data_IF_200401451834
#
_entry.id   IF_200401451834
#
_cell.length_a   1.000
_cell.length_b   1.000
_cell.length_c   1.000
_cell.angle_alpha   90.00
_cell.angle_beta   90.00
_cell.angle_gamma   90.00
#
_symmetry.space_group_name_H-M   'P 1'
#
loop_
_entity.id
_entity.type
_entity.pdbx_description
1 polymer ?
#
# COMPACT_ATOMS: atom_id res chain seq x y z
N UNK A 1 -13.17 -2.18 3.43
CA UNK A 1 -12.38 -3.62 3.57
C UNK A 1 -11.43 -3.23 5.03
N UNK A 2 -11.80 -4.54 6.49
CA UNK A 2 -11.25 -4.19 7.77
C UNK A 2 -9.49 -4.34 7.48
N UNK A 3 -8.71 -4.03 8.55
CA UNK A 3 -7.36 -4.42 8.62
C UNK A 3 -7.12 -5.47 8.69
N UNK A 4 -7.77 -6.70 8.87
CA UNK A 4 -7.22 -8.21 9.09
C UNK A 4 -7.78 -9.02 7.53
N UNK A 5 -8.18 -8.69 6.80
CA UNK A 5 -8.70 -8.62 5.10
C UNK A 5 -7.53 -8.10 4.40
N UNK A 6 -7.38 -6.90 4.45
CA UNK A 6 -6.33 -5.96 3.79
C UNK A 6 -4.66 -6.65 4.37
N UNK A 7 -4.45 -7.58 5.52
CA UNK A 7 -3.15 -8.27 5.71
C UNK A 7 -2.97 -9.53 4.92
N UNK A 8 -4.54 -10.24 4.76
CA UNK A 8 -4.10 -10.95 4.34
C UNK A 8 -4.11 -10.94 2.94
N UNK A 9 -4.76 -10.04 2.14
CA UNK A 9 -4.62 -9.74 0.84
C UNK A 9 -2.81 -9.11 0.50
N UNK A 10 -2.53 -8.63 1.16
CA UNK A 10 -0.91 -8.36 1.30
C UNK A 10 0.20 -9.27 1.78
N UNK A 11 -0.63 -10.34 2.75
CA UNK A 11 0.59 -11.40 2.72
C UNK A 11 0.65 -12.23 1.61
N UNK A 12 -0.51 -12.37 0.61
CA UNK A 12 -0.78 -13.54 -0.52
C UNK A 12 0.14 -12.50 -1.36
N UNK A 13 -0.05 -11.40 -2.16
CA UNK A 13 0.65 -10.63 -2.90
C UNK A 13 2.43 -10.55 -2.26
N UNK A 14 2.67 -11.04 -1.15
CA UNK A 14 4.37 -11.21 -0.99
C UNK A 14 4.76 -12.69 -0.42
N UNK A 15 3.55 -13.51 -1.08
CA UNK A 15 3.75 -15.05 -1.38
C UNK A 15 4.11 -15.38 0.11
N UNK A 16 3.48 -15.01 1.33
CA UNK A 16 3.97 -15.31 2.84
C UNK A 16 2.59 -15.88 3.44
N UNK A 17 2.85 -17.18 4.11
CA UNK A 17 1.78 -17.82 4.44
C UNK A 17 2.55 -18.11 5.98
N UNK A 18 0.91 -18.63 7.18
CA UNK A 18 1.15 -19.06 8.56
C UNK A 18 1.09 -16.81 9.16
N UNK A 19 1.42 -17.12 10.09
CA UNK A 19 0.91 -15.78 10.74
C UNK A 19 1.79 -15.19 11.51
N UNK A 20 3.45 -15.83 11.27
CA UNK A 20 4.72 -15.51 12.16
C UNK A 20 4.88 -14.29 12.09
N UNK A 21 5.17 -13.79 10.92
CA UNK A 21 5.23 -12.07 10.54
C UNK A 21 3.88 -11.17 10.33
N UNK A 22 2.76 -11.51 10.92
CA UNK A 22 1.61 -11.26 11.49
C UNK A 22 1.82 -9.52 11.68
N UNK A 23 2.28 -9.62 13.21
CA UNK A 23 2.32 -7.99 13.73
C UNK A 23 3.50 -7.32 13.00
N UNK A 24 4.26 -8.25 12.30
CA UNK A 24 5.33 -7.09 11.83
C UNK A 24 4.51 -6.32 10.06
N UNK A 25 4.18 -7.47 9.45
CA UNK A 25 3.20 -7.01 8.27
C UNK A 25 1.94 -5.90 8.50
N UNK A 26 1.37 -6.19 10.00
CA UNK A 26 0.54 -5.35 10.28
C UNK A 26 0.69 -4.18 10.45
N UNK A 27 1.76 -4.02 11.31
CA UNK A 27 2.58 -2.40 11.38
C UNK A 27 3.17 -1.97 9.85
N UNK A 28 3.36 -2.49 8.79
CA UNK A 28 3.94 -1.68 8.00
C UNK A 28 2.54 -1.56 7.04
N UNK A 29 1.18 -2.67 6.80
CA UNK A 29 0.03 -2.23 5.98
C UNK A 29 -0.41 -1.27 6.77
N UNK A 30 -0.41 -1.07 8.21
CA UNK A 30 -0.94 0.40 8.87
C UNK A 30 -0.05 1.73 8.45
N UNK A 31 1.48 1.59 8.60
CA UNK A 31 2.32 2.99 7.74
C UNK A 31 1.92 2.98 6.19
N UNK A 32 2.21 2.15 5.25
CA UNK A 32 1.87 2.48 3.83
C UNK A 32 0.02 2.77 3.66
N UNK A 33 -0.62 2.32 4.12
CA UNK A 33 -2.47 2.59 4.33
C UNK A 33 -2.54 4.07 4.82
N UNK A 34 -1.97 4.38 5.73
CA UNK A 34 -2.11 5.68 6.43
C UNK A 34 -1.03 6.72 5.48
N UNK A 35 -0.17 6.60 5.05
CA UNK A 35 0.49 7.05 3.95
C UNK A 35 -0.18 7.47 2.87
N UNK A 36 -0.68 6.35 1.83
CA UNK A 36 -1.53 6.60 0.93
C UNK A 36 -3.13 7.61 0.76
N UNK A 37 -3.93 7.28 2.28
CA UNK A 37 -4.75 8.09 2.12
C UNK A 37 -4.22 9.56 3.13
N UNK A 38 -3.01 9.97 3.75
CA UNK A 38 -2.56 10.92 4.07
C UNK A 38 -2.38 11.38 2.94
N UNK A 39 -2.48 11.05 1.60
CA UNK A 39 -1.38 11.37 0.09
C UNK A 39 -3.05 11.59 -0.65
N UNK A 40 -4.19 11.69 -0.05
CA UNK A 40 -5.52 12.06 -0.75
C UNK A 40 -5.89 10.90 -1.28
N UNK A 41 -5.49 9.63 -1.71
CA UNK A 41 -6.30 8.59 -1.95
C UNK A 41 -7.55 8.23 -1.19
N UNK A 42 -8.83 8.58 -1.57
CA UNK A 42 -9.68 7.99 -0.80
C UNK A 42 -9.90 6.81 -0.33
N UNK A 43 -10.90 6.20 0.64
CA UNK A 43 -10.51 4.84 1.09
C UNK A 43 -11.40 3.68 -0.08
N UNK A 44 -12.12 4.23 -0.45
CA UNK A 44 -12.78 3.33 -1.98
C UNK A 44 -11.49 3.30 -3.08
N UNK A 45 -11.05 4.08 -3.39
CA UNK A 45 -10.06 3.69 -4.97
C UNK A 45 -8.73 2.67 -3.91
N UNK A 46 -8.07 2.92 -2.82
CA UNK A 46 -7.26 2.61 -1.50
C UNK A 46 -7.38 0.69 -1.60
N UNK A 47 -9.56 0.52 -1.49
CA UNK A 47 -9.57 -0.53 -1.49
C UNK A 47 -9.76 -1.97 -3.20
N UNK A 48 -9.22 -0.76 -3.98
CA UNK A 48 -9.19 -1.26 -5.36
C UNK A 48 -8.48 -2.42 -5.60
N UNK A 49 -8.51 -3.14 -6.87
CA UNK A 49 -7.47 -3.87 -7.21
C UNK A 49 -5.69 -3.29 -7.61
N UNK A 50 -6.06 -1.96 -7.95
CA UNK A 50 -4.37 -1.29 -8.22
C UNK A 50 -4.40 -0.09 -6.77
N UNK A 51 -5.19 0.05 -6.15
CA UNK A 51 -5.34 0.47 -4.48
C UNK A 51 -4.42 -0.45 -3.58
N UNK A 52 -5.17 -1.75 -3.63
CA UNK A 52 -3.72 -3.01 -3.21
C UNK A 52 -2.62 -3.48 -3.51
N UNK A 53 -3.13 -3.26 -4.95
CA UNK A 53 -1.60 -3.76 -5.68
C UNK A 53 -0.05 -2.59 -5.19
N UNK A 54 -0.48 -1.49 -5.11
CA UNK A 54 0.52 -0.24 -4.86
C UNK A 54 0.70 -0.44 -3.03
N UNK A 55 -0.20 -0.46 -2.21
CA UNK A 55 -0.09 -1.08 -0.61
C UNK A 55 1.14 -2.19 -0.90
N UNK A 56 0.54 -3.28 -1.70
CA UNK A 56 1.54 -4.18 -1.44
C UNK A 56 2.88 -4.17 -1.89
N UNK A 57 3.06 -3.14 -2.60
CA UNK A 57 4.15 -2.53 -3.33
C UNK A 57 5.46 -2.03 -2.10
N UNK A 58 4.30 -0.83 -1.63
CA UNK A 58 4.87 -0.02 -0.59
C UNK A 58 5.13 -0.85 1.10
N UNK A 59 4.04 -1.65 0.87
CA UNK A 59 5.01 -2.78 1.80
C UNK A 59 5.98 -3.65 2.12
N UNK A 60 6.39 -4.09 0.77
CA UNK A 60 7.43 -4.38 0.22
C UNK A 60 8.61 -3.94 0.50
N UNK A 61 8.24 -2.57 -0.05
CA UNK A 61 9.61 -1.58 0.21
C UNK A 61 9.90 -2.12 1.74
N UNK A 62 8.95 -1.21 2.18
CA UNK A 62 9.22 -1.17 3.78
C UNK A 62 9.96 -2.41 4.35
N UNK A 63 9.45 -3.76 3.78
CA UNK A 63 9.75 -4.81 4.37
C UNK A 63 11.30 -5.31 3.93
N UNK A 64 11.92 -4.87 3.00
CA UNK A 64 13.18 -4.88 2.41
C UNK A 64 14.11 -3.70 2.88
N UNK A 65 13.81 -3.08 3.50
CA UNK A 65 14.50 -2.18 4.14
C UNK A 65 16.06 -2.38 4.98
N UNK A 66 17.39 -2.05 4.81
CA UNK A 66 18.36 -1.58 4.79
C UNK A 66 18.83 -0.59 6.06
N UNK A 67 18.96 -0.48 7.25
CA UNK A 67 19.57 0.67 7.47
C UNK A 67 19.82 1.19 7.73
N UNK A 68 19.60 2.65 7.36
CA UNK A 68 20.57 4.06 6.73
C UNK A 68 19.67 4.55 5.50
N UNK A 69 19.18 3.45 4.58
CA UNK A 69 19.10 3.63 2.73
C UNK A 69 17.47 3.77 2.88
N UNK A 70 16.43 4.38 3.72
CA UNK A 70 14.99 3.92 3.63
C UNK A 70 14.39 4.61 2.80
N UNK A 71 13.62 4.08 2.11
CA UNK A 71 13.13 4.71 0.76
C UNK A 71 12.21 4.18 0.41
N UNK A 72 11.11 4.74 -0.14
CA UNK A 72 10.15 3.41 -1.21
C UNK A 72 10.93 3.88 -2.52
N UNK A 73 10.58 2.51 -3.23
CA UNK A 73 10.82 2.54 -4.57
C UNK A 73 10.44 3.73 -5.65
N UNK A 74 11.17 3.84 -6.85
CA UNK A 74 10.33 4.52 -7.83
C UNK A 74 9.28 4.04 -8.26
N UNK A 75 8.79 2.63 -8.46
CA UNK A 75 7.78 1.82 -8.74
C UNK A 75 6.52 2.31 -7.70
N UNK A 76 6.58 2.47 -6.58
CA UNK A 76 5.90 2.98 -5.68
C UNK A 76 5.55 4.05 -5.80
N UNK A 77 6.69 4.99 -5.62
CA UNK A 77 6.14 6.81 -5.80
C UNK A 77 6.71 7.67 -7.15
N UNK A 78 6.83 7.42 -8.01
CA UNK A 78 6.80 7.51 -8.70
C UNK A 78 6.02 7.27 -9.84
N UNK A 79 5.59 5.98 -10.10
CA UNK A 79 4.64 4.82 -10.71
C UNK A 79 3.07 4.87 -10.16
N UNK A 80 3.15 3.94 -9.19
CA UNK A 80 1.64 3.55 -8.82
C UNK A 80 1.13 4.56 -7.79
N UNK A 81 1.46 5.30 -7.27
CA UNK A 81 0.91 6.28 -6.22
C UNK A 81 0.61 7.57 -6.91
N UNK A 82 1.43 8.18 -8.04
CA UNK A 82 0.17 9.20 -9.20
C UNK A 82 -0.43 8.64 -10.14
N UNK A 83 -0.39 7.64 -10.36
CA UNK A 83 -1.34 6.94 -11.00
C UNK A 83 -2.91 6.44 -9.97
N UNK A 84 -2.51 6.29 -8.62
CA UNK A 84 -3.65 6.42 -7.77
C UNK A 84 -4.25 7.96 -7.52
N UNK A 85 -3.52 8.47 -7.49
CA UNK A 85 -3.59 9.89 -7.14
C UNK A 85 -4.86 10.20 -8.38
N UNK A 86 -3.98 10.36 -9.35
CA UNK A 86 -5.05 10.91 -10.83
C UNK A 86 -6.38 10.24 -10.44
N UNK A 87 -6.44 9.14 -10.28
CA UNK A 87 -7.68 8.31 -10.61
C UNK A 87 -9.09 8.79 -9.10
N UNK A 88 -7.85 9.10 -8.24
CA UNK A 88 -8.45 9.95 -6.84
C UNK A 88 -9.28 11.36 -7.26
N UNK A 89 -8.89 12.08 -8.41
CA UNK A 89 -9.92 12.90 -8.70
C UNK A 89 -11.24 13.00 -8.99
N UNK A 90 -12.18 14.32 -8.25
CA UNK A 90 -13.20 14.18 -8.99
C UNK A 90 -13.27 14.92 -10.34
N UNK A 91 -14.06 13.89 -11.16
CA UNK A 91 -14.51 14.06 -12.40
C UNK A 91 -14.65 15.59 -12.64
N UNK A 92 -13.81 16.33 -13.38
CA UNK A 92 -14.20 17.56 -13.54
C UNK A 92 -14.97 17.47 -14.78
N UNK A 93 -15.56 17.02 -15.53
CA UNK A 93 -16.61 17.27 -16.84
C UNK A 93 -17.86 18.46 -15.91
N UNK A 94 -17.24 19.88 -16.03
CA UNK A 94 -18.50 21.13 -15.93
C UNK A 94 -19.70 20.79 -17.38
#
# INVERSE_FOLDING_TARGET
MTDDELLEKVKRGLSVSGSFNDTTLRIKVLAVKQYMLNAGITQEIMESELGVATLTIGVTDLWNLTSGEIKFSPAFSECLMPQLMVVSLPDVSS
#
